data_IF_758026543973
#
_entry.id   IF_758026543973
#
_cell.length_a   1.000
_cell.length_b   1.000
_cell.length_c   1.000
_cell.angle_alpha   90.00
_cell.angle_beta   90.00
_cell.angle_gamma   90.00
#
_symmetry.space_group_name_H-M   'P 1'
#
loop_
_entity.id
_entity.type
_entity.pdbx_description
1 polymer ?
#
# COMPACT_ATOMS: atom_id res chain seq x y z
N UNK A 1 37.62 -43.65 -27.26
CA UNK A 1 36.21 -43.07 -26.84
C UNK A 1 35.79 -42.34 -26.05
N UNK A 2 35.51 -40.76 -26.43
CA UNK A 2 35.41 -39.97 -25.36
C UNK A 2 34.78 -38.97 -26.09
N UNK A 3 33.41 -39.21 -26.04
CA UNK A 3 32.19 -37.93 -26.48
C UNK A 3 32.34 -36.64 -25.92
N UNK A 4 33.36 -35.28 -26.28
CA UNK A 4 32.64 -34.16 -26.33
C UNK A 4 31.41 -33.66 -26.45
N UNK A 5 30.53 -33.58 -25.56
CA UNK A 5 29.19 -32.43 -25.56
C UNK A 5 29.39 -30.86 -25.75
N UNK A 6 29.45 -30.84 -26.74
CA UNK A 6 29.34 -29.00 -27.02
C UNK A 6 28.19 -28.43 -26.34
N UNK A 7 27.76 -28.14 -25.69
CA UNK A 7 26.64 -27.44 -25.82
C UNK A 7 26.84 -25.88 -25.72
N UNK A 8 25.78 -25.63 -27.06
CA UNK A 8 25.59 -24.71 -27.85
C UNK A 8 24.71 -23.55 -26.85
N UNK A 9 25.02 -22.33 -25.93
CA UNK A 9 24.34 -21.29 -25.68
C UNK A 9 23.62 -20.37 -26.57
N UNK A 10 22.36 -21.01 -26.85
CA UNK A 10 21.41 -19.48 -27.22
C UNK A 10 21.29 -18.31 -26.32
N UNK A 11 21.91 -17.23 -27.04
CA UNK A 11 21.89 -16.02 -26.21
C UNK A 11 20.47 -15.19 -27.43
N UNK A 12 19.49 -15.90 -26.73
CA UNK A 12 18.35 -14.87 -27.21
C UNK A 12 18.04 -13.59 -26.49
N UNK A 13 18.28 -13.01 -27.44
CA UNK A 13 18.35 -11.24 -26.84
C UNK A 13 16.81 -10.75 -27.05
N UNK A 14 15.89 -10.87 -25.68
CA UNK A 14 15.24 -10.37 -25.70
C UNK A 14 15.56 -8.49 -25.68
N UNK A 15 14.80 -7.86 -26.36
CA UNK A 15 14.50 -6.51 -26.41
C UNK A 15 13.34 -6.10 -25.83
N UNK A 16 13.62 -6.06 -24.18
CA UNK A 16 12.53 -5.41 -24.02
C UNK A 16 12.45 -3.88 -24.24
N UNK A 17 10.95 -3.14 -24.34
CA UNK A 17 11.04 -1.58 -25.25
C UNK A 17 11.16 -0.81 -24.35
N UNK A 18 11.84 -0.30 -24.70
CA UNK A 18 12.20 1.14 -23.97
C UNK A 18 11.05 1.92 -22.78
N UNK A 19 9.77 1.86 -23.46
CA UNK A 19 8.55 2.21 -22.99
C UNK A 19 7.90 2.37 -21.25
N UNK A 20 8.73 0.68 -20.91
CA UNK A 20 8.26 0.53 -19.34
C UNK A 20 9.58 1.51 -18.17
N UNK A 21 10.59 1.65 -18.59
CA UNK A 21 11.97 1.62 -17.86
C UNK A 21 11.32 3.34 -18.03
N UNK A 22 11.07 4.44 -18.59
CA UNK A 22 10.32 5.75 -18.80
C UNK A 22 9.10 5.77 -17.51
N UNK A 23 8.48 5.05 -17.40
CA UNK A 23 7.58 4.67 -16.70
C UNK A 23 7.86 4.67 -15.04
N UNK A 24 9.31 3.82 -15.10
CA UNK A 24 9.46 3.91 -13.90
C UNK A 24 10.45 5.58 -13.47
N UNK A 25 11.14 5.38 -14.77
CA UNK A 25 11.96 6.67 -14.55
C UNK A 25 11.24 7.89 -14.02
N UNK A 26 10.44 8.17 -14.60
CA UNK A 26 8.85 9.15 -14.62
C UNK A 26 8.20 9.11 -12.99
N UNK A 27 8.44 8.39 -12.40
CA UNK A 27 8.18 8.13 -11.04
C UNK A 27 8.98 8.26 -9.97
N UNK A 28 10.18 8.14 -10.38
CA UNK A 28 11.41 8.32 -9.69
C UNK A 28 12.54 9.25 -9.60
N UNK A 29 12.12 10.32 -10.07
CA UNK A 29 13.13 10.96 -10.70
C UNK A 29 12.26 13.01 -10.26
N UNK A 30 11.83 12.88 -9.32
CA UNK A 30 10.94 14.35 -9.17
C UNK A 30 11.47 14.42 -7.45
N UNK A 31 12.46 13.32 -6.66
CA UNK A 31 12.95 13.65 -5.73
C UNK A 31 14.62 13.62 -5.50
N UNK A 32 15.34 14.55 -5.95
CA UNK A 32 16.35 14.71 -5.43
C UNK A 32 16.74 15.45 -5.44
N UNK A 33 16.34 16.79 -4.41
CA UNK A 33 17.07 18.04 -3.48
C UNK A 33 17.59 17.50 -2.66
N UNK A 34 18.39 17.96 -2.64
CA UNK A 34 19.36 17.77 -1.22
C UNK A 34 18.36 17.61 0.40
N UNK A 35 18.36 16.28 0.75
CA UNK A 35 17.78 16.37 2.01
C UNK A 35 18.00 17.48 3.31
N UNK A 36 17.45 18.56 3.29
CA UNK A 36 17.66 19.07 4.60
C UNK A 36 16.25 18.17 4.98
N UNK A 37 16.41 17.31 5.65
CA UNK A 37 16.01 16.03 6.74
C UNK A 37 14.84 17.42 7.11
N UNK A 38 13.51 17.59 7.13
CA UNK A 38 13.04 18.33 7.72
C UNK A 38 12.96 18.36 9.25
N UNK A 39 13.57 18.80 9.88
CA UNK A 39 13.63 18.88 11.37
C UNK A 39 12.32 18.49 11.96
N UNK A 40 11.91 17.07 12.53
CA UNK A 40 10.70 17.29 13.30
C UNK A 40 10.15 17.83 13.70
N UNK A 41 8.95 18.60 13.34
CA UNK A 41 8.56 19.69 14.56
C UNK A 41 8.24 19.47 15.75
N UNK A 42 9.06 19.89 16.54
CA UNK A 42 8.99 19.64 18.23
C UNK A 42 6.77 19.34 17.71
N UNK A 43 6.71 17.98 18.18
CA UNK A 43 5.09 17.59 18.63
C UNK A 43 5.19 18.86 19.72
N UNK A 44 4.85 19.80 19.60
CA UNK A 44 4.31 20.48 20.93
C UNK A 44 3.00 20.26 21.22
N UNK A 45 2.66 18.87 21.23
CA UNK A 45 1.41 18.68 22.20
C UNK A 45 1.59 19.28 23.62
N UNK A 46 0.86 20.27 23.43
CA UNK A 46 0.92 20.85 24.48
C UNK A 46 -0.27 20.00 25.41
N UNK A 47 0.43 18.74 26.50
CA UNK A 47 -0.54 18.08 27.40
C UNK A 47 -1.75 19.43 28.11
N UNK A 48 -3.03 18.91 27.81
CA UNK A 48 -4.02 19.48 28.71
C UNK A 48 -3.87 19.25 29.92
N UNK A 49 -3.73 20.35 31.00
CA UNK A 49 -3.52 20.03 32.52
C UNK A 49 -4.56 18.51 33.12
N UNK A 50 -5.46 18.48 32.38
CA UNK A 50 -6.27 16.97 32.59
C UNK A 50 -5.54 15.87 32.49
N UNK A 51 -4.36 15.78 31.31
CA UNK A 51 -3.71 15.01 31.04
C UNK A 51 -2.88 14.80 31.96
N UNK A 52 -2.18 15.50 32.72
CA UNK A 52 -0.56 15.96 32.98
C UNK A 52 -1.10 15.27 34.44
N UNK A 53 -2.40 15.52 35.39
CA UNK A 53 -3.20 15.27 36.57
C UNK A 53 -3.14 13.60 36.27
N UNK A 54 -3.69 13.01 34.90
CA UNK A 54 -3.72 11.75 34.41
C UNK A 54 -2.71 10.68 34.69
N UNK A 55 -1.57 11.38 34.00
CA UNK A 55 -0.16 11.06 34.26
C UNK A 55 0.89 10.66 35.84
N UNK A 56 0.44 11.69 36.13
CA UNK A 56 0.76 11.91 37.80
C UNK A 56 -0.06 10.61 38.78
N UNK A 57 -0.50 10.43 38.15
CA UNK A 57 -1.68 9.55 39.16
C UNK A 57 -0.96 8.07 38.79
N UNK A 58 -1.24 7.95 37.56
CA UNK A 58 -0.52 6.31 37.11
C UNK A 58 1.02 6.41 37.52
N UNK A 59 1.83 7.39 37.50
CA UNK A 59 2.89 7.29 38.05
C UNK A 59 3.10 6.91 39.54
N UNK A 60 1.79 7.39 40.58
CA UNK A 60 2.05 7.41 41.66
C UNK A 60 1.45 6.12 42.28
N UNK A 61 0.50 5.52 41.19
CA UNK A 61 -0.33 4.13 41.52
C UNK A 61 0.86 2.98 41.19
N UNK A 62 2.08 3.29 40.15
CA UNK A 62 2.85 2.36 39.55
C UNK A 62 2.18 0.93 39.07
N UNK A 63 0.87 0.98 38.75
CA UNK A 63 0.35 -0.70 38.67
C UNK A 63 -0.08 -0.92 36.81
N UNK A 64 0.51 -1.07 36.20
CA UNK A 64 -0.14 -1.72 34.51
C UNK A 64 -1.45 -1.60 34.67
N UNK A 65 -2.44 -2.24 35.35
CA UNK A 65 -3.89 -2.34 35.00
C UNK A 65 -4.75 -0.74 35.50
N UNK A 66 -4.00 0.26 36.01
CA UNK A 66 -4.37 1.53 35.92
C UNK A 66 -3.80 2.14 35.12
N UNK A 67 -3.06 1.83 33.98
CA UNK A 67 -2.67 2.48 32.71
C UNK A 67 -3.68 1.96 31.68
N UNK A 68 -3.83 0.29 31.99
CA UNK A 68 -4.76 -0.29 31.09
C UNK A 68 -6.01 0.41 31.27
N UNK A 69 -6.93 0.34 32.28
CA UNK A 69 -8.27 0.76 32.35
C UNK A 69 -7.41 2.54 32.38
N UNK A 70 -6.96 3.32 31.84
CA UNK A 70 -6.90 4.47 31.45
C UNK A 70 -7.33 4.45 29.81
N UNK A 71 -6.33 3.67 29.63
CA UNK A 71 -6.32 3.47 28.22
C UNK A 71 -7.86 2.58 27.39
N UNK A 72 -8.26 1.62 28.20
CA UNK A 72 -9.86 1.40 27.62
C UNK A 72 -10.79 1.91 28.26
N UNK A 73 -10.31 3.06 29.01
CA UNK A 73 -12.06 4.37 29.25
C UNK A 73 -12.49 5.01 28.37
N UNK A 74 -13.69 4.77 28.16
CA UNK A 74 -14.27 5.49 27.26
C UNK A 74 -15.03 7.06 27.38
N UNK A 75 -13.97 7.26 28.52
CA UNK A 75 -14.22 9.20 29.29
C UNK A 75 -13.16 10.09 28.13
N UNK A 76 -12.38 9.51 28.01
CA UNK A 76 -11.09 9.75 27.01
C UNK A 76 -10.97 9.17 25.91
N UNK A 77 -11.09 10.71 25.13
CA UNK A 77 -10.93 10.62 23.66
C UNK A 77 -9.49 9.83 23.22
N UNK A 78 -9.82 9.50 22.04
CA UNK A 78 -8.05 9.04 21.28
C UNK A 78 -6.73 10.01 21.98
N UNK A 79 -7.26 11.56 21.28
CA UNK A 79 -6.51 12.33 21.43
C UNK A 79 -5.75 12.43 22.93
N UNK A 80 -6.56 12.30 24.18
CA UNK A 80 -6.27 12.51 25.29
C UNK A 80 -5.57 10.89 25.50
N UNK A 81 -5.68 10.01 25.47
CA UNK A 81 -5.21 8.90 25.58
C UNK A 81 -3.73 8.52 24.64
N UNK A 82 -3.18 9.32 23.44
CA UNK A 82 -2.05 9.76 22.80
C UNK A 82 -1.28 10.42 23.63
N UNK A 83 -2.00 11.67 24.23
CA UNK A 83 -1.51 12.82 25.19
C UNK A 83 -0.74 11.27 26.75
N UNK A 84 -1.72 10.87 27.31
CA UNK A 84 -1.21 9.77 28.38
C UNK A 84 0.04 8.81 28.04
N UNK A 85 -0.19 8.41 27.10
CA UNK A 85 1.15 7.31 26.30
C UNK A 85 2.40 8.22 26.03
N UNK A 86 2.12 9.14 25.50
CA UNK A 86 3.66 10.20 25.39
C UNK A 86 3.88 10.70 26.43
N UNK A 87 3.46 11.49 26.99
CA UNK A 87 3.49 11.56 28.85
C UNK A 87 4.41 10.47 29.29
N UNK A 88 3.70 9.26 29.80
CA UNK A 88 4.20 8.74 30.35
C UNK A 88 5.31 7.91 29.46
N UNK A 89 5.77 7.74 28.13
CA UNK A 89 7.25 7.80 27.90
C UNK A 89 8.37 8.50 28.22
N UNK A 90 7.94 9.84 28.60
CA UNK A 90 8.91 10.66 28.58
C UNK A 90 9.20 10.40 30.66
N UNK A 91 8.74 10.18 30.98
CA UNK A 91 8.22 9.73 32.03
C UNK A 91 8.47 8.46 32.45
N UNK A 92 9.09 8.08 31.43
CA UNK A 92 9.05 6.32 31.77
C UNK A 92 10.38 5.45 32.79
N UNK A 93 11.25 6.30 33.04
CA UNK A 93 12.47 6.47 34.06
C UNK A 93 11.94 6.68 35.54
N UNK A 94 10.62 7.16 35.88
CA UNK A 94 10.17 7.87 36.77
C UNK A 94 8.65 6.61 37.36
N UNK A 95 8.54 5.97 36.38
CA UNK A 95 7.49 4.90 36.09
C UNK A 95 8.76 3.21 36.50
N UNK A 96 7.81 2.37 37.49
CA UNK A 96 8.74 0.79 37.36
C UNK A 96 7.80 0.05 36.41
N UNK A 97 7.15 0.81 35.49
CA UNK A 97 6.82 0.20 34.42
C UNK A 97 7.84 -0.61 33.66
N UNK A 98 7.70 -2.01 33.29
CA UNK A 98 8.81 -2.95 32.42
C UNK A 98 7.84 -2.75 30.70
N UNK A 99 8.56 -3.12 30.27
CA UNK A 99 8.49 -3.39 28.88
C UNK A 99 7.74 -4.66 28.48
N UNK A 100 7.62 -5.58 29.37
CA UNK A 100 7.14 -6.66 29.99
C UNK A 100 5.68 -6.30 30.35
N UNK A 101 5.61 -5.03 31.13
CA UNK A 101 4.27 -4.61 30.99
C UNK A 101 3.41 -4.23 30.23
N UNK A 102 4.07 -3.42 28.97
CA UNK A 102 3.82 -2.49 28.03
C UNK A 102 2.97 -3.73 27.25
N UNK A 103 4.06 -4.61 26.52
CA UNK A 103 3.60 -6.00 26.32
C UNK A 103 2.48 -6.39 26.51
N UNK A 104 2.12 -6.78 28.00
CA UNK A 104 0.84 -7.51 28.37
C UNK A 104 -0.44 -6.27 28.07
N UNK A 105 -0.31 -4.90 28.37
CA UNK A 105 -0.72 -3.89 27.92
C UNK A 105 -1.39 -3.83 26.57
N UNK A 106 -0.46 -3.92 25.78
CA UNK A 106 -0.60 -4.01 24.43
C UNK A 106 -1.93 -5.28 23.86
N UNK A 107 -1.69 -6.45 24.49
CA UNK A 107 -2.28 -7.75 23.96
C UNK A 107 -3.25 -7.62 24.39
N UNK A 108 -3.62 -7.01 25.80
CA UNK A 108 -5.27 -6.88 26.43
C UNK A 108 -5.71 -5.22 25.71
N UNK A 109 -5.35 -4.94 25.11
CA UNK A 109 -5.83 -3.87 24.46
C UNK A 109 -6.51 -4.41 23.06
N UNK A 110 -5.48 -4.91 21.93
CA UNK A 110 -5.75 -6.10 20.42
C UNK A 110 -6.77 -6.61 21.28
N UNK A 111 -6.90 -7.49 21.94
CA UNK A 111 -7.81 -8.44 22.35
C UNK A 111 -8.99 -7.79 23.10
N UNK A 112 -9.04 -6.28 23.43
CA UNK A 112 -10.87 -5.83 23.96
C UNK A 112 -10.47 -5.16 22.03
N UNK A 113 -10.46 -4.64 20.80
CA UNK A 113 -10.54 -4.56 19.87
C UNK A 113 -9.90 -2.78 19.93
N UNK A 114 -8.56 -2.82 21.20
CA UNK A 114 -8.86 -0.70 20.80
C UNK A 114 -7.31 -0.66 19.87
N UNK A 115 -7.84 -1.12 18.67
CA UNK A 115 -7.01 -1.48 18.09
C UNK A 115 -5.88 -0.14 17.68
N UNK A 116 -6.65 1.20 17.62
CA UNK A 116 -6.09 2.22 17.10
C UNK A 116 -5.18 2.96 18.36
N UNK A 117 -5.35 2.43 19.79
CA UNK A 117 -4.65 2.46 20.72
C UNK A 117 -3.75 1.87 20.46
N UNK A 118 -3.83 0.41 20.77
CA UNK A 118 -2.28 -0.65 20.11
C UNK A 118 -1.87 -0.20 19.09
N UNK A 119 -1.77 0.19 18.09
CA UNK A 119 -1.27 0.87 17.20
C UNK A 119 -0.28 2.15 17.04
N UNK A 120 -0.60 3.28 18.44
CA UNK A 120 0.20 4.27 18.63
C UNK A 120 0.62 3.56 19.91
N UNK A 121 0.57 2.34 20.57
CA UNK A 121 1.49 2.21 21.51
C UNK A 121 3.09 1.48 20.86
N UNK A 122 2.80 1.08 19.97
CA UNK A 122 3.71 0.06 19.01
C UNK A 122 4.19 1.46 18.24
N UNK A 123 3.54 2.08 17.91
CA UNK A 123 4.69 3.84 17.26
C UNK A 123 5.52 4.32 18.57
N UNK A 124 5.10 4.55 19.60
CA UNK A 124 6.02 4.95 20.16
C UNK A 124 7.11 3.94 20.74
N UNK A 125 6.56 2.27 20.93
CA UNK A 125 8.04 1.21 20.95
C UNK A 125 8.97 1.78 19.76
N UNK A 126 8.35 1.66 18.79
CA UNK A 126 9.06 2.28 17.67
C UNK A 126 10.05 3.37 18.03
N UNK A 127 9.07 4.71 18.18
CA UNK A 127 10.28 5.89 18.23
C UNK A 127 11.37 5.41 19.84
N UNK A 128 11.45 4.68 20.67
CA UNK A 128 11.95 4.82 21.64
C UNK A 128 13.33 3.68 21.63
N UNK A 129 12.99 2.82 21.22
CA UNK A 129 13.96 1.55 20.67
C UNK A 129 15.09 2.46 19.65
N UNK A 130 15.57 3.32 20.07
CA UNK A 130 16.49 4.55 19.48
C UNK A 130 17.85 3.74 18.57
N UNK A 131 17.71 2.38 18.87
CA UNK A 131 19.09 2.12 18.46
C UNK A 131 18.96 1.21 17.11
N UNK A 132 18.00 0.78 16.95
CA UNK A 132 17.73 -0.13 15.63
C UNK A 132 16.82 1.21 14.41
N UNK A 133 16.69 1.69 14.49
CA UNK A 133 15.58 2.96 13.92
C UNK A 133 16.40 3.30 12.70
N UNK A 134 17.61 3.24 12.03
CA UNK A 134 17.79 3.67 10.42
C UNK A 134 17.12 2.17 9.69
N UNK A 135 17.67 0.95 10.16
CA UNK A 135 17.72 -0.13 8.85
C UNK A 135 15.99 -0.41 8.72
N UNK A 136 15.68 -0.16 10.29
CA UNK A 136 13.83 -0.61 10.24
C UNK A 136 13.30 0.69 9.49
N UNK A 137 13.64 1.89 9.18
CA UNK A 137 13.04 2.74 8.73
C UNK A 137 13.13 3.13 7.22
N UNK A 138 13.85 2.71 6.82
CA UNK A 138 14.62 2.13 5.34
C UNK A 138 13.79 1.20 5.16
N UNK A 139 13.49 -0.03 5.32
CA UNK A 139 12.95 -1.62 5.10
C UNK A 139 11.46 -1.09 5.29
N UNK A 140 11.15 -0.13 5.95
CA UNK A 140 9.45 -0.30 6.22
C UNK A 140 8.91 0.78 5.14
N UNK A 141 9.65 1.56 4.45
CA UNK A 141 9.56 2.80 2.82
C UNK A 141 9.49 1.50 1.89
N UNK A 142 10.52 0.31 1.89
CA UNK A 142 10.54 -1.03 0.81
C UNK A 142 9.43 -1.81 1.24
N UNK A 143 8.73 -1.80 2.19
CA UNK A 143 7.28 -2.65 2.37
C UNK A 143 5.86 -1.62 1.79
N UNK A 144 6.29 -0.37 2.50
CA UNK A 144 5.23 0.66 1.80
C UNK A 144 4.66 0.52 0.43
N UNK A 145 6.31 0.95 -0.12
CA UNK A 145 6.82 1.33 -1.61
C UNK A 145 6.02 -0.03 -2.31
N UNK A 146 6.40 -1.57 -1.92
CA UNK A 146 6.07 -2.66 -2.04
C UNK A 146 4.89 -2.88 -2.15
N UNK A 147 4.18 -2.52 -1.23
CA UNK A 147 2.43 -2.50 -1.22
C UNK A 147 1.71 -1.95 -2.30
N UNK A 148 2.62 -0.34 -2.67
CA UNK A 148 1.78 0.16 -4.13
C UNK A 148 2.30 -0.64 -4.96
N UNK A 149 3.39 -0.69 -5.41
CA UNK A 149 3.37 -1.33 -6.30
C UNK A 149 2.90 -2.98 -6.47
N UNK A 150 2.87 -3.66 -5.51
CA UNK A 150 1.99 -5.27 -5.70
C UNK A 150 0.55 -4.09 -6.33
N UNK A 151 -0.11 -3.11 -5.28
CA UNK A 151 -1.39 -3.08 -5.97
C UNK A 151 -1.31 -2.50 -7.30
N UNK A 152 -0.35 -1.79 -8.12
CA UNK A 152 -0.49 -1.16 -9.36
C UNK A 152 0.18 -2.52 -10.27
N UNK A 153 0.70 -3.27 -10.05
CA UNK A 153 0.64 -4.40 -11.10
C UNK A 153 -0.66 -5.46 -11.01
N UNK A 154 -1.42 -5.70 -10.12
CA UNK A 154 -2.85 -5.94 -9.82
C UNK A 154 -3.85 -4.70 -11.06
N UNK A 155 -3.80 -3.63 -10.18
CA UNK A 155 -4.49 -3.12 -11.41
C UNK A 155 -4.31 -2.64 -12.69
N UNK A 156 -3.09 -2.84 -13.10
CA UNK A 156 -2.55 -2.69 -14.65
C UNK A 156 -2.71 -4.23 -15.19
N UNK A 157 -2.81 -5.49 -14.60
CA UNK A 157 -3.56 -6.92 -14.75
C UNK A 157 -4.92 -6.69 -15.44
N UNK A 158 -5.58 -6.01 -14.02
CA UNK A 158 -7.12 -5.95 -14.43
C UNK A 158 -7.21 -5.06 -15.60
N UNK A 159 -6.65 -4.02 -15.87
CA UNK A 159 -6.48 -3.07 -17.29
C UNK A 159 -6.29 -3.70 -18.56
N UNK A 160 -5.66 -4.74 -18.55
CA UNK A 160 -5.17 -5.53 -19.32
C UNK A 160 -5.98 -6.48 -19.63
N UNK A 161 -6.15 -7.33 -18.90
CA UNK A 161 -7.36 -8.03 -19.25
C UNK A 161 -9.30 -7.62 -19.87
N UNK A 162 -9.63 -6.53 -18.89
CA UNK A 162 -10.41 -5.89 -19.72
C UNK A 162 -10.48 -5.11 -20.79
N UNK A 163 -9.16 -4.61 -21.07
CA UNK A 163 -8.97 -4.22 -22.89
C UNK A 163 -9.08 -5.98 -23.80
N UNK A 164 -8.61 -6.90 -23.04
CA UNK A 164 -8.13 -8.57 -23.62
C UNK A 164 -9.55 -8.83 -24.43
N UNK A 165 -10.42 -8.56 -23.16
CA UNK A 165 -11.79 -8.99 -23.51
C UNK A 165 -12.46 -8.38 -24.51
N UNK A 166 -12.59 -6.74 -24.38
CA UNK A 166 -13.06 -5.75 -25.55
C UNK A 166 -12.39 -6.25 -26.58
N UNK A 167 -11.50 -6.99 -27.38
CA UNK A 167 -10.94 -7.23 -28.75
C UNK A 167 -11.42 -8.60 -28.86
N UNK A 168 -11.54 -9.72 -27.18
CA UNK A 168 -12.09 -10.62 -28.20
C UNK A 168 -13.51 -10.52 -28.60
N UNK A 169 -14.25 -9.52 -27.81
CA UNK A 169 -15.74 -9.12 -28.25
C UNK A 169 -15.78 -8.60 -29.58
N UNK A 170 -14.64 -7.75 -29.97
CA UNK A 170 -14.50 -7.61 -31.54
C UNK A 170 -14.74 -8.61 -32.41
N UNK A 171 -13.68 -9.40 -32.15
CA UNK A 171 -13.87 -11.20 -33.00
C UNK A 171 -14.72 -11.75 -33.38
N UNK A 172 -15.66 -11.98 -32.01
CA UNK A 172 -16.71 -12.90 -32.11
C UNK A 172 -17.67 -11.96 -32.58
N UNK A 173 -18.08 -10.72 -32.39
CA UNK A 173 -18.92 -10.12 -33.39
C UNK A 173 -19.39 -10.61 -34.74
N UNK A 174 -20.54 -11.51 -34.56
CA UNK A 174 -21.07 -11.11 -36.18
C UNK A 174 -20.79 -10.08 -37.36
N UNK A 175 -20.40 -10.40 -38.29
CA UNK A 175 -20.37 -9.89 -39.40
C UNK A 175 -21.17 -8.93 -39.51
N UNK A 176 -21.56 -7.34 -39.48
CA UNK A 176 -22.71 -6.49 -39.00
C UNK A 176 -24.01 -6.93 -40.31
N UNK A 177 -24.54 -7.60 -40.60
CA UNK A 177 -25.60 -8.13 -41.16
C UNK A 177 -26.03 -7.03 -42.21
N UNK A 178 -25.98 -6.57 -43.57
CA UNK A 178 -26.25 -5.47 -44.11
C UNK A 178 -27.21 -4.86 -43.85
N UNK A 179 -26.80 -3.35 -43.27
CA UNK A 179 -27.48 -2.52 -42.65
C UNK A 179 -26.86 -1.16 -43.57
N UNK A 180 -27.88 -0.61 -44.23
CA UNK A 180 -27.45 0.24 -45.56
C UNK A 180 -26.94 1.60 -44.59
N UNK A 181 -25.60 1.85 -44.59
CA UNK A 181 -25.04 3.27 -45.65
C UNK A 181 -25.36 4.57 -44.71
N UNK A 182 -24.68 4.79 -43.85
CA UNK A 182 -23.85 6.38 -43.66
C UNK A 182 -23.72 6.28 -42.50
N UNK A 183 -22.84 6.51 -42.02
CA UNK A 183 -22.10 6.61 -40.95
C UNK A 183 -20.35 6.51 -40.90
N UNK A 184 -19.83 7.84 -41.32
CA UNK A 184 -18.38 7.50 -41.55
C UNK A 184 -17.85 8.10 -39.98
N UNK A 185 -17.26 7.38 -39.45
CA UNK A 185 -16.10 7.17 -38.61
C UNK A 185 -15.59 5.95 -38.27
N UNK A 186 -14.50 5.62 -38.48
CA UNK A 186 -13.26 4.81 -37.74
C UNK A 186 -13.77 3.41 -39.24
N UNK A 187 -12.43 3.16 -39.39
CA UNK A 187 -12.40 1.91 -40.57
C UNK A 187 -12.45 0.72 -39.35
N UNK A 188 -13.02 -0.36 -39.15
CA UNK A 188 -13.04 -1.27 -38.41
C UNK A 188 -11.56 -1.59 -38.52
N UNK A 189 -10.71 -1.98 -37.27
CA UNK A 189 -9.24 -2.25 -37.29
C UNK A 189 -9.62 -3.75 -37.75
N UNK A 190 -8.54 -3.70 -38.75
CA UNK A 190 -8.20 -5.27 -39.99
C UNK A 190 -8.41 -6.71 -38.69
N UNK A 191 -8.64 -7.70 -39.19
CA UNK A 191 -8.70 -9.08 -38.21
C UNK A 191 -7.09 -8.88 -37.59
N UNK A 192 -6.36 -8.26 -38.27
CA UNK A 192 -4.73 -8.76 -38.03
C UNK A 192 -4.25 -7.98 -37.32
N UNK A 193 -4.53 -6.59 -36.69
CA UNK A 193 -4.64 -5.68 -35.84
C UNK A 193 -4.87 -6.13 -34.59
N UNK A 194 -6.29 -6.72 -34.51
CA UNK A 194 -7.33 -7.13 -33.14
C UNK A 194 -5.84 -8.03 -32.67
N UNK A 195 -6.03 -9.71 -33.94
CA UNK A 195 -5.08 -10.15 -33.59
C UNK A 195 -3.58 -10.19 -32.55
N UNK A 196 -2.92 -8.94 -33.48
CA UNK A 196 -1.64 -8.48 -32.53
C UNK A 196 -1.90 -7.66 -31.41
N UNK A 197 -2.47 -6.85 -31.51
CA UNK A 197 -3.01 -6.67 -30.08
C UNK A 197 -3.59 -7.54 -29.00
N UNK A 198 -4.72 -8.84 -29.42
CA UNK A 198 -4.38 -9.88 -28.48
C UNK A 198 -3.37 -10.25 -28.16
N UNK A 199 -2.00 -10.32 -29.13
CA UNK A 199 -0.92 -11.32 -28.48
C UNK A 199 -0.12 -10.43 -27.84
N UNK A 200 -0.36 -9.17 -27.79
CA UNK A 200 0.53 -7.77 -27.25
C UNK A 200 -0.17 -7.79 -25.88
N UNK A 201 -1.37 -8.01 -25.67
CA UNK A 201 -1.93 -8.05 -23.89
C UNK A 201 -1.35 -9.31 -23.35
N UNK A 202 -1.50 -10.50 -23.85
CA UNK A 202 -1.08 -11.81 -23.78
C UNK A 202 0.33 -11.96 -23.14
N UNK A 203 0.96 -11.17 -24.25
CA UNK A 203 2.77 -10.80 -23.88
C UNK A 203 2.61 -9.77 -22.32
N UNK A 204 1.88 -8.89 -22.40
CA UNK A 204 2.14 -7.80 -21.18
C UNK A 204 1.49 -8.74 -20.04
N UNK A 205 0.38 -9.77 -19.94
CA UNK A 205 0.01 -10.19 -18.91
C UNK A 205 1.05 -11.52 -18.28
N UNK A 206 1.52 -12.00 -19.18
CA UNK A 206 2.79 -12.96 -18.71
C UNK A 206 3.87 -12.46 -18.29
N UNK A 207 3.95 -10.73 -19.00
CA UNK A 207 5.42 -9.98 -17.85
C UNK A 207 4.70 -9.40 -16.77
N UNK A 208 4.03 -9.16 -16.41
CA UNK A 208 2.82 -9.01 -15.12
C UNK A 208 2.64 -9.78 -14.32
N UNK A 209 2.50 -11.18 -14.87
CA UNK A 209 2.74 -11.97 -13.78
C UNK A 209 3.96 -12.61 -12.83
N UNK A 210 5.21 -12.27 -14.06
CA UNK A 210 6.39 -12.44 -13.71
C UNK A 210 6.95 -11.46 -12.54
N UNK A 211 6.19 -10.39 -12.81
CA UNK A 211 7.12 -9.08 -12.03
C UNK A 211 6.08 -9.29 -11.03
N UNK A 212 4.73 -9.72 -10.36
CA UNK A 212 3.92 -9.79 -9.18
C UNK A 212 4.81 -11.05 -8.55
N UNK A 213 5.10 -12.11 -8.84
CA UNK A 213 5.71 -12.91 -8.32
C UNK A 213 7.27 -12.64 -8.14
N UNK A 214 8.26 -11.69 -8.69
CA UNK A 214 9.40 -11.44 -8.20
C UNK A 214 8.78 -10.65 -7.30
N UNK A 215 8.10 -9.51 -7.31
CA UNK A 215 8.01 -8.38 -6.28
C UNK A 215 7.50 -9.10 -4.79
N UNK A 216 6.53 -10.07 -4.88
CA UNK A 216 5.98 -10.69 -3.64
C UNK A 216 7.06 -11.40 -3.31
N UNK A 217 7.99 -12.14 -3.80
CA UNK A 217 9.49 -12.62 -3.55
C UNK A 217 10.63 -11.38 -2.56
N UNK A 218 10.52 -10.62 -3.24
CA UNK A 218 10.79 -9.26 -2.44
C UNK A 218 10.34 -8.49 -1.07
N UNK A 219 9.47 -8.67 -1.08
CA UNK A 219 8.16 -7.83 -0.18
C UNK A 219 8.42 -9.37 1.02
N UNK A 220 8.30 -10.33 0.93
CA UNK A 220 8.13 -11.10 1.78
C UNK A 220 9.71 -10.96 2.23
N UNK A 221 10.68 -11.40 1.70
CA UNK A 221 12.15 -11.23 2.09
C UNK A 221 12.35 -9.49 2.94
N UNK A 222 11.53 -8.75 3.29
CA UNK A 222 12.05 -7.38 3.33
C UNK A 222 11.24 -7.48 4.55
N UNK A 223 9.66 -8.10 4.86
CA UNK A 223 9.06 -8.35 6.15
C UNK A 223 9.44 -9.71 6.71
N UNK A 224 10.40 -10.63 6.06
CA UNK A 224 11.04 -11.52 7.03
C UNK A 224 12.45 -10.95 7.76
N UNK A 225 12.49 -9.83 7.50
CA UNK A 225 14.14 -9.48 8.37
C UNK A 225 13.38 -8.21 8.88
N UNK A 226 11.93 -8.20 9.36
CA UNK A 226 11.27 -6.82 10.48
C UNK A 226 11.76 -7.74 12.08
N UNK A 227 12.16 -8.92 12.02
CA UNK A 227 11.54 -9.50 13.20
C UNK A 227 10.43 -9.69 13.81
N UNK A 228 10.41 -9.86 14.98
CA UNK A 228 8.60 -9.75 16.00
C UNK A 228 8.76 -8.40 16.69
N UNK A 229 9.64 -7.52 16.24
CA UNK A 229 9.44 -5.92 16.77
C UNK A 229 8.05 -5.14 16.29
N UNK A 230 7.89 -3.68 17.04
CA UNK A 230 6.25 -3.30 17.21
C UNK A 230 6.45 -2.93 15.58
N UNK A 231 7.52 -2.81 14.96
CA UNK A 231 6.66 -2.24 13.63
C UNK A 231 6.14 -3.81 12.74
N UNK A 232 6.90 -4.51 12.81
CA UNK A 232 6.41 -6.12 12.27
C UNK A 232 4.44 -6.34 12.51
N UNK A 233 4.99 -6.16 14.02
CA UNK A 233 3.49 -6.38 14.55
C UNK A 233 2.17 -5.51 14.14
N UNK A 234 2.50 -3.91 14.20
CA UNK A 234 1.75 -3.23 12.89
C UNK A 234 1.51 -3.06 11.92
N UNK A 235 2.71 -3.59 11.29
CA UNK A 235 2.58 -3.79 9.89
C UNK A 235 0.93 -5.17 9.85
N UNK A 236 1.47 -6.00 10.38
CA UNK A 236 0.67 -7.29 10.29
C UNK A 236 -0.65 -7.33 11.07
N UNK A 237 -0.87 -6.13 12.16
CA UNK A 237 -2.11 -5.86 12.80
C UNK A 237 -3.21 -5.26 12.02
N UNK A 238 -2.58 -4.14 11.15
CA UNK A 238 -3.29 -2.71 10.15
C UNK A 238 -3.52 -4.17 8.94
N UNK A 239 -2.85 -5.02 8.49
CA UNK A 239 -3.11 -5.88 7.61
C UNK A 239 -4.08 -6.85 7.87
N UNK A 240 -4.54 -7.31 8.75
CA UNK A 240 -5.35 -8.37 9.42
C UNK A 240 -6.88 -7.89 9.47
N UNK A 241 -6.82 -6.64 10.10
CA UNK A 241 -7.96 -5.57 9.27
C UNK A 241 -8.51 -5.34 8.32
N UNK A 242 -9.83 -5.87 8.24
CA UNK A 242 -10.75 -5.72 7.23
C UNK A 242 -10.73 -4.68 5.76
N UNK A 243 -10.80 -3.65 6.26
CA UNK A 243 -11.16 -2.28 6.25
C UNK A 243 -9.81 -1.44 6.17
N UNK A 244 -8.17 -2.20 6.49
CA UNK A 244 -7.23 -1.10 6.27
C UNK A 244 -7.20 0.07 5.48
N UNK A 245 -7.00 -0.35 4.16
CA UNK A 245 -7.12 0.46 2.97
C UNK A 245 -8.18 1.57 3.13
N UNK A 246 -8.99 1.30 3.59
CA UNK A 246 -10.06 2.86 4.03
C UNK A 246 -9.67 3.66 5.25
N UNK A 247 -9.09 3.25 5.72
CA UNK A 247 -9.08 4.53 6.51
C UNK A 247 -8.57 6.40 5.91
N UNK A 248 -8.78 6.81 6.71
CA UNK A 248 -9.10 8.27 6.08
C UNK A 248 -8.02 9.15 5.78
N UNK A 249 -6.94 8.31 6.71
CA UNK A 249 -5.61 8.90 5.73
C UNK A 249 -5.52 8.45 4.44
N UNK A 250 -5.62 7.45 3.70
CA UNK A 250 -5.45 6.52 2.22
C UNK A 250 -6.87 7.02 1.37
N UNK A 251 -7.99 7.11 2.09
CA UNK A 251 -9.03 8.31 1.55
C UNK A 251 -8.32 9.76 1.13
N UNK A 252 -7.84 10.21 1.53
CA UNK A 252 -7.66 11.39 1.21
C UNK A 252 -6.19 11.58 0.29
N UNK A 253 -5.28 10.34 0.43
CA UNK A 253 -4.23 11.21 -0.51
C UNK A 253 -4.79 10.72 -1.83
N UNK A 254 -6.21 9.29 -1.80
CA UNK A 254 -6.58 9.47 -3.36
C UNK A 254 -7.61 10.60 -3.69
N UNK A 255 -8.27 11.37 -2.48
CA UNK A 255 -8.55 12.72 -3.03
C UNK A 255 -7.66 13.41 -3.61
N UNK A 256 -6.76 13.54 -2.78
CA UNK A 256 -5.85 14.39 -3.64
C UNK A 256 -5.31 14.70 -4.75
N UNK A 257 -4.92 13.21 -4.67
CA UNK A 257 -4.33 12.98 -6.56
C UNK A 257 -5.16 12.64 -7.38
N UNK A 258 -6.24 13.31 -6.83
CA UNK A 258 -7.53 13.03 -8.03
C UNK A 258 -8.24 11.35 -8.12
N UNK A 259 -7.97 10.64 -7.54
CA UNK A 259 -8.20 9.37 -7.76
C UNK A 259 -9.49 8.82 -8.02
N UNK A 260 -10.32 7.06 -7.99
CA UNK A 260 -11.39 7.13 -7.96
C UNK A 260 -11.99 7.83 -6.19
N UNK A 261 -11.37 7.77 -5.25
CA UNK A 261 -12.79 8.61 -4.15
C UNK A 261 -13.29 9.87 -4.25
N UNK A 262 -12.65 10.45 -4.96
CA UNK A 262 -12.91 11.99 -5.17
C UNK A 262 -13.96 11.88 -6.34
N UNK A 263 -14.47 10.59 -6.33
CA UNK A 263 -15.55 9.79 -7.54
C UNK A 263 -16.87 9.62 -6.94
N UNK A 264 -17.97 9.49 -7.74
CA UNK A 264 -18.67 8.02 -7.56
C UNK A 264 -18.55 6.98 -7.52
N UNK A 265 -17.36 6.73 -8.48
CA UNK A 265 -17.49 5.08 -9.04
C UNK A 265 -17.19 4.08 -8.06
N UNK A 266 -16.93 4.81 -6.50
CA UNK A 266 -16.81 3.65 -5.45
C UNK A 266 -15.71 2.50 -5.64
N UNK A 267 -14.67 2.40 -6.70
CA UNK A 267 -13.94 1.72 -7.12
C UNK A 267 -13.10 1.00 -5.88
N UNK A 268 -12.82 2.09 -5.24
CA UNK A 268 -11.52 1.71 -3.89
C UNK A 268 -12.19 0.81 -2.96
N UNK A 269 -13.78 0.72 -2.94
CA UNK A 269 -14.22 0.12 -1.50
C UNK A 269 -15.14 -1.07 -1.70
N UNK A 270 -14.50 -1.55 -3.38
CA UNK A 270 -15.11 -2.84 -3.72
C UNK A 270 -13.51 -3.54 -3.72
N UNK A 271 -14.80 -5.03 -4.05
CA UNK A 271 -13.49 -6.21 -4.56
C UNK A 271 -12.71 -5.98 -5.97
N UNK A 272 -12.01 -6.43 -6.10
CA UNK A 272 -11.42 -6.18 -7.46
C UNK A 272 -11.58 -7.18 -8.19
N UNK A 273 -11.53 -7.13 -9.63
CA UNK A 273 -11.79 -8.66 -10.13
C UNK A 273 -10.34 -9.29 -10.45
N UNK A 274 -9.99 -10.41 -9.50
CA UNK A 274 -8.78 -10.61 -9.86
C UNK A 274 -8.20 -11.78 -8.64
N UNK A 275 -7.81 -12.64 -9.47
CA UNK A 275 -7.58 -14.06 -8.33
C UNK A 275 -6.42 -14.11 -7.16
N UNK A 276 -5.98 -13.00 -7.59
CA UNK A 276 -4.86 -12.13 -6.24
C UNK A 276 -5.68 -12.37 -5.00
N UNK A 277 -4.25 -12.25 -4.06
CA UNK A 277 -5.13 -12.44 -2.66
C UNK A 277 -5.36 -10.56 -2.15
N UNK A 278 -4.46 -9.89 -2.90
CA UNK A 278 -5.09 -8.38 -2.66
C UNK A 278 -6.24 -7.48 -3.41
N UNK A 279 -7.13 -8.19 -2.96
CA UNK A 279 -8.18 -7.82 -3.54
C UNK A 279 -9.02 -6.78 -3.28
N UNK A 280 -8.44 -5.39 -2.57
CA UNK A 280 -8.61 -4.22 -2.09
C UNK A 280 -7.41 -3.07 -1.86
N UNK A 281 -7.99 -2.16 -1.91
CA UNK A 281 -7.07 -0.97 -1.65
C UNK A 281 -7.44 0.06 -2.61
N UNK A 282 -7.02 0.93 -2.28
CA UNK A 282 -6.38 2.56 -3.38
C UNK A 282 -6.54 2.52 -4.82
N UNK A 283 -6.61 3.31 -5.32
CA UNK A 283 -6.20 3.70 -6.62
C UNK A 283 -4.90 4.09 -7.34
N UNK A 284 -3.78 3.05 -7.91
CA UNK A 284 -2.38 3.45 -8.06
C UNK A 284 -2.96 4.39 -9.69
N UNK A 285 -2.36 4.76 -10.36
CA UNK A 285 -2.26 5.15 -12.18
C UNK A 285 -2.06 3.98 -12.88
N UNK A 286 -2.59 2.58 -12.33
CA UNK A 286 -2.72 1.41 -13.44
C UNK A 286 -4.59 1.48 -12.95
N UNK A 287 -4.97 1.93 -12.12
CA UNK A 287 -6.37 1.47 -11.89
C UNK A 287 -7.42 2.17 -13.26
N UNK A 288 -8.33 0.97 -13.86
CA UNK A 288 -8.77 1.10 -15.18
C UNK A 288 -9.68 2.11 -15.39
N UNK A 289 -10.57 3.09 -13.96
CA UNK A 289 -11.03 3.54 -14.05
C UNK A 289 -10.08 5.24 -13.87
N UNK A 290 -9.16 5.25 -14.04
CA UNK A 290 -7.88 6.27 -13.41
C UNK A 290 -7.34 6.24 -14.85
N UNK A 291 -6.59 5.39 -16.01
CA UNK A 291 -6.24 5.21 -17.19
C UNK A 291 -7.23 5.71 -18.08
N UNK A 292 -8.68 5.49 -18.07
CA UNK A 292 -9.66 5.53 -19.07
C UNK A 292 -9.88 7.41 -19.15
N UNK A 293 -10.24 7.86 -17.74
CA UNK A 293 -10.25 9.05 -17.74
C UNK A 293 -8.88 10.01 -17.99
N UNK A 294 -7.57 9.72 -17.62
CA UNK A 294 -6.77 9.73 -18.00
C UNK A 294 -6.56 9.93 -19.83
N UNK A 295 -6.95 9.35 -20.22
CA UNK A 295 -6.98 9.23 -22.28
C UNK A 295 -7.89 10.09 -22.30
N UNK A 296 -9.39 10.36 -22.20
CA UNK A 296 -10.27 11.32 -22.02
C UNK A 296 -9.67 12.53 -22.16
N UNK A 297 -9.04 12.77 -20.68
CA UNK A 297 -8.47 14.54 -20.38
C UNK A 297 -7.36 14.27 -21.97
N UNK A 298 -6.66 13.52 -22.26
CA UNK A 298 -5.62 13.93 -23.48
C UNK A 298 -6.47 14.18 -24.25
N UNK A 299 -7.89 13.29 -24.99
CA UNK A 299 -8.18 13.36 -25.98
C UNK A 299 -9.19 15.16 -26.13
N UNK A 300 -9.37 15.78 -24.44
CA UNK A 300 -10.65 16.60 -25.13
C UNK A 300 -9.29 18.19 -24.87
N UNK A 301 -7.98 17.92 -24.56
CA UNK A 301 -6.91 19.43 -25.00
C UNK A 301 -6.37 18.88 -26.43
#
# INVERSE_FOLDING_TARGET
>A
MGNKISRKTDENNCRTSDMDQKAEAKMGNTISQQSDQPKRPPLQLASEPATEKVIEAIIEANDSNVLLNVLKSENLTFSEKTGVMWGLHYCFDRTKLTWRDMFWIEDQLEEGGHLNVVQYLRFIHYNVSSLETYWETESMEKAIEGDIKTRWLIQREICVNQHKQSLQQQLDSPPPYHSTRQSSQAEPSSKSEVTQQLDSCNQELKNLNKLYWEHQNTLHQILSKWGNGAARQAYDLLRKTDDWYLNKWHVQDCKGRKGCCSRPYGCCERNRETERHEKRGHCTSACPCCVKLKIYQEILK
#
